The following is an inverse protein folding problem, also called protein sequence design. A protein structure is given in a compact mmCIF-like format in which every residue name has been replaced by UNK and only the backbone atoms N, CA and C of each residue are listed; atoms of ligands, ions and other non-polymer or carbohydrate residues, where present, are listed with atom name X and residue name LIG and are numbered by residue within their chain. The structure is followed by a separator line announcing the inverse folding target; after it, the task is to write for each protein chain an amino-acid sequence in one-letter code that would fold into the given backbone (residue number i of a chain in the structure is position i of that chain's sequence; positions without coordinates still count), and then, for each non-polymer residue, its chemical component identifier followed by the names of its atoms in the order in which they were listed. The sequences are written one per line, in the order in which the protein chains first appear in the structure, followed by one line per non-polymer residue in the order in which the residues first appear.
data_IF_902812178205
#
_entry.id   IF_902812178205
#
_cell.length_a   1.000
_cell.length_b   1.000
_cell.length_c   1.000
_cell.angle_alpha   90.00
_cell.angle_beta   90.00
_cell.angle_gamma   90.00
#
_symmetry.space_group_name_H-M   'P 1'
#
loop_
_entity.id
_entity.type
_entity.pdbx_description
1 polymer ?
#
# COMPACT_ATOMS: atom_id res chain seq x y z
N UNK A 1 35.23 57.15 -24.78
CA UNK A 1 35.16 56.04 -23.41
C UNK A 1 33.73 55.17 -24.44
N UNK A 2 34.00 53.74 -25.38
CA UNK A 2 32.85 53.08 -25.71
C UNK A 2 32.99 52.14 -24.89
N UNK A 3 31.49 51.62 -24.06
CA UNK A 3 31.82 50.60 -23.54
C UNK A 3 31.22 49.15 -23.58
N UNK A 4 32.34 48.08 -24.40
CA UNK A 4 32.29 46.74 -25.24
C UNK A 4 31.82 45.98 -23.69
N UNK A 5 30.24 45.69 -23.36
CA UNK A 5 29.78 44.43 -22.88
C UNK A 5 29.78 43.13 -23.88
N UNK A 6 31.13 43.15 -23.00
CA UNK A 6 31.22 41.12 -23.38
C UNK A 6 30.46 40.44 -22.95
N UNK A 7 29.62 40.01 -23.57
CA UNK A 7 28.20 39.22 -23.10
C UNK A 7 28.73 37.54 -22.77
N UNK A 8 28.66 37.07 -21.66
CA UNK A 8 29.24 35.69 -21.30
C UNK A 8 28.31 34.68 -22.04
N UNK A 9 28.85 33.85 -22.90
CA UNK A 9 27.99 32.69 -23.62
C UNK A 9 28.51 31.21 -22.70
N UNK A 10 26.77 31.36 -21.98
CA UNK A 10 26.91 29.98 -21.59
C UNK A 10 26.38 29.01 -21.87
N UNK A 11 27.34 27.39 -22.70
CA UNK A 11 27.04 26.81 -23.66
C UNK A 11 26.20 25.73 -22.69
N UNK A 12 24.89 25.86 -22.66
CA UNK A 12 23.53 25.35 -22.54
C UNK A 12 24.12 23.41 -22.82
N UNK A 13 24.78 23.13 -21.27
CA UNK A 13 25.13 21.65 -21.29
C UNK A 13 23.48 20.86 -21.73
N UNK A 14 22.92 19.83 -22.27
CA UNK A 14 21.78 18.93 -22.02
C UNK A 14 22.12 18.31 -21.04
N UNK A 15 20.23 18.66 -20.28
CA UNK A 15 20.11 18.01 -18.73
C UNK A 15 20.57 16.25 -18.89
N UNK A 16 21.38 16.12 -18.42
CA UNK A 16 21.64 14.53 -18.28
C UNK A 16 20.27 13.80 -17.40
N UNK A 17 19.76 13.18 -18.61
CA UNK A 17 18.72 12.43 -17.85
C UNK A 17 19.08 11.75 -16.73
N UNK A 18 18.55 12.01 -15.54
CA UNK A 18 18.93 11.45 -14.34
C UNK A 18 17.82 10.34 -14.30
N UNK A 19 18.20 8.98 -15.04
CA UNK A 19 17.85 7.66 -14.56
C UNK A 19 17.66 7.66 -12.57
N UNK A 20 16.95 8.19 -12.36
CA UNK A 20 16.30 7.49 -10.73
C UNK A 20 16.41 5.94 -10.42
N UNK A 21 17.75 5.49 -10.26
CA UNK A 21 17.43 4.47 -10.28
C UNK A 21 17.07 4.96 -8.65
N UNK A 22 15.72 3.98 -8.43
CA UNK A 22 14.82 4.15 -6.89
C UNK A 22 15.17 3.20 -6.50
N UNK A 23 16.60 3.34 -5.16
CA UNK A 23 17.55 2.72 -4.30
C UNK A 23 16.12 2.82 -3.32
N UNK A 24 15.07 2.19 -3.42
CA UNK A 24 14.63 2.03 -1.70
C UNK A 24 14.93 1.24 -0.63
N UNK A 25 15.38 1.84 0.09
CA UNK A 25 16.01 0.74 1.28
C UNK A 25 15.00 -0.13 1.09
N UNK A 26 15.25 -1.66 1.94
CA UNK A 26 14.25 -2.31 1.92
C UNK A 26 13.71 -2.92 2.76
N UNK A 27 12.50 -2.36 2.70
CA UNK A 27 11.31 -2.21 4.12
C UNK A 27 11.59 -3.16 5.13
N UNK A 28 11.32 -4.63 4.69
CA UNK A 28 12.29 -5.53 5.74
C UNK A 28 13.56 -5.93 6.36
N UNK A 29 14.59 -4.66 5.68
CA UNK A 29 15.38 -4.43 6.65
C UNK A 29 15.73 -3.54 7.86
N UNK A 30 14.53 -2.55 7.54
CA UNK A 30 14.36 -1.18 8.36
C UNK A 30 13.29 -1.65 9.46
N UNK A 31 12.60 -2.75 9.00
CA UNK A 31 11.53 -2.98 9.97
C UNK A 31 12.17 -3.99 10.93
N UNK A 32 12.51 -3.28 12.35
CA UNK A 32 13.27 -4.05 12.99
C UNK A 32 11.98 -4.89 13.62
N UNK A 33 11.25 -6.07 13.32
CA UNK A 33 10.85 -7.04 13.79
C UNK A 33 11.53 -7.83 14.84
N UNK A 34 11.26 -6.70 16.23
CA UNK A 34 12.00 -7.25 17.32
C UNK A 34 11.67 -8.74 17.84
N UNK A 35 10.21 -9.32 17.48
CA UNK A 35 10.32 -10.51 17.96
C UNK A 35 9.48 -10.96 16.98
N UNK A 36 9.55 -12.57 16.71
CA UNK A 36 8.77 -13.16 15.67
C UNK A 36 7.52 -13.28 15.86
N UNK A 37 6.78 -12.64 17.03
CA UNK A 37 5.50 -12.28 17.42
C UNK A 37 5.35 -10.68 16.31
N UNK A 38 6.18 -9.79 16.23
CA UNK A 38 5.49 -8.71 15.40
C UNK A 38 5.24 -9.20 13.88
N UNK A 39 4.07 -8.20 13.59
CA UNK A 39 3.43 -8.35 12.21
C UNK A 39 2.96 -7.13 11.90
N UNK A 40 2.94 -6.77 9.97
CA UNK A 40 3.21 -5.67 9.88
C UNK A 40 1.56 -5.91 8.75
N UNK A 41 0.21 -4.93 9.29
CA UNK A 41 -0.86 -4.92 8.73
C UNK A 41 -0.87 -4.47 7.63
N UNK A 42 -1.10 -5.01 6.07
CA UNK A 42 -1.72 -4.17 5.34
C UNK A 42 -3.57 -4.40 5.04
N UNK A 43 -4.43 -3.36 5.33
CA UNK A 43 -5.73 -3.39 5.24
C UNK A 43 -6.37 -2.28 4.33
N UNK A 44 -7.50 -2.98 3.85
CA UNK A 44 -8.27 -2.25 2.63
C UNK A 44 -9.24 -2.25 2.82
N UNK A 45 -10.42 -1.64 2.97
CA UNK A 45 -12.23 -1.92 3.05
C UNK A 45 -12.63 -0.88 1.62
N UNK A 46 -12.87 -1.72 1.13
CA UNK A 46 -13.43 -0.37 -0.23
C UNK A 46 -15.49 -0.33 -0.27
N UNK A 47 -15.58 0.38 -0.76
CA UNK A 47 -16.72 1.60 -0.31
C UNK A 47 -17.85 1.26 -1.84
N UNK A 48 -18.09 -0.16 -2.02
CA UNK A 48 -18.85 -0.39 -3.48
C UNK A 48 -20.51 -0.66 -2.91
N UNK A 49 -20.58 -0.93 -1.43
CA UNK A 49 -21.78 -0.61 -0.63
C UNK A 49 -22.05 0.52 -0.09
N UNK A 50 -21.61 2.08 -0.65
CA UNK A 50 -21.31 2.89 -0.72
C UNK A 50 -21.39 3.64 1.14
N UNK A 51 -22.08 4.20 2.08
CA UNK A 51 -21.91 4.88 3.31
C UNK A 51 -21.47 3.08 4.39
N UNK A 52 -22.31 2.62 3.69
CA UNK A 52 -22.03 1.05 4.74
C UNK A 52 -20.67 0.55 4.57
N UNK A 53 -19.89 0.83 3.14
CA UNK A 53 -18.44 0.35 3.23
C UNK A 53 -18.82 -1.01 2.19
N UNK A 54 -18.24 -1.89 2.51
CA UNK A 54 -17.68 -2.99 1.26
C UNK A 54 -17.25 -4.44 1.69
N UNK A 55 -16.39 -5.49 1.09
CA UNK A 55 -15.30 -5.93 1.36
C UNK A 55 -14.03 -5.33 1.88
N UNK A 56 -13.35 -6.65 2.68
CA UNK A 56 -12.52 -6.05 3.09
C UNK A 56 -11.17 -6.94 2.70
N UNK A 57 -9.90 -6.87 2.89
CA UNK A 57 -8.71 -7.20 2.83
C UNK A 57 -7.60 -6.79 3.39
N UNK A 58 -7.02 -8.05 3.60
CA UNK A 58 -5.79 -8.00 4.86
C UNK A 58 -4.35 -8.61 4.56
N UNK A 59 -3.45 -8.14 4.08
CA UNK A 59 -2.15 -9.00 4.21
C UNK A 59 -1.48 -8.57 5.63
N UNK A 60 -0.93 -9.66 6.06
CA UNK A 60 -0.38 -9.83 7.50
C UNK A 60 0.56 -10.77 6.89
N UNK A 61 1.58 -9.58 6.71
CA UNK A 61 3.65 -9.79 6.75
C UNK A 61 3.72 -10.21 8.26
N UNK A 62 4.60 -11.15 8.30
CA UNK A 62 5.31 -11.98 9.55
C UNK A 62 6.86 -12.75 9.01
N UNK A 63 7.09 -13.20 9.99
CA UNK A 63 8.28 -14.05 10.13
C UNK A 63 7.85 -15.11 10.90
N UNK A 64 8.01 -16.34 9.96
CA UNK A 64 7.75 -17.66 10.00
C UNK A 64 8.62 -18.66 9.76
N UNK A 65 9.49 -19.63 11.15
CA UNK A 65 10.39 -20.05 11.10
C UNK A 65 12.00 -19.75 10.26
N UNK A 66 12.15 -18.33 10.18
CA UNK A 66 13.43 -17.68 9.94
C UNK A 66 12.80 -17.10 8.38
N UNK A 67 11.85 -17.66 7.65
CA UNK A 67 11.59 -16.76 6.66
C UNK A 67 9.93 -15.85 6.70
N UNK A 68 10.27 -14.61 5.59
CA UNK A 68 8.81 -13.81 5.84
C UNK A 68 7.90 -14.20 4.80
N UNK A 69 6.95 -14.39 5.96
CA UNK A 69 5.39 -14.27 4.64
C UNK A 69 4.20 -13.60 5.10
N UNK A 70 3.50 -13.25 3.89
CA UNK A 70 2.12 -12.91 4.07
C UNK A 70 1.19 -13.69 4.33
N UNK A 71 0.11 -13.52 4.89
CA UNK A 71 -0.98 -14.12 4.93
C UNK A 71 -2.09 -12.71 4.17
N UNK A 72 -2.73 -13.55 3.11
CA UNK A 72 -3.76 -12.62 2.53
C UNK A 72 -5.25 -13.52 3.04
N UNK A 73 -5.92 -12.23 3.56
CA UNK A 73 -7.27 -12.85 3.81
C UNK A 73 -8.31 -11.91 3.15
N UNK A 74 -9.21 -12.40 2.54
CA UNK A 74 -10.45 -11.55 1.77
C UNK A 74 -11.68 -11.94 2.79
N UNK A 75 -12.31 -11.03 3.12
CA UNK A 75 -13.65 -10.86 3.47
C UNK A 75 -14.78 -10.55 2.21
N UNK A 76 -15.87 -10.88 2.00
CA UNK A 76 -16.51 -10.51 1.27
C UNK A 76 -18.10 -9.87 1.51
N UNK A 77 -18.76 -9.12 0.90
CA UNK A 77 -19.98 -8.84 1.96
C UNK A 77 -21.31 -8.82 0.21
N UNK A 78 -22.24 -9.37 1.14
CA UNK A 78 -23.99 -8.77 0.09
C UNK A 78 -24.55 -7.53 0.73
N UNK A 79 -24.39 -6.40 -0.47
CA UNK A 79 -24.98 -5.30 -0.07
C UNK A 79 -26.10 -5.14 0.30
N UNK A 80 -27.57 -6.11 0.04
CA UNK A 80 -28.08 -5.95 0.35
C UNK A 80 -28.86 -7.29 1.75
N UNK A 81 -27.70 -7.49 2.22
CA UNK A 81 -27.98 -8.49 3.65
C UNK A 81 -27.68 -7.51 4.69
N UNK A 82 -28.23 -6.65 5.22
CA UNK A 82 -28.00 -5.94 6.15
C UNK A 82 -28.04 -6.69 7.51
N UNK A 83 -27.61 -6.67 8.84
CA UNK A 83 -28.17 -7.12 9.93
C UNK A 83 -29.04 -6.27 10.65
N UNK A 84 -29.91 -6.73 11.77
CA UNK A 84 -30.57 -5.56 12.65
C UNK A 84 -30.24 -4.49 12.88
N UNK A 85 -28.97 -4.47 13.14
CA UNK A 85 -28.34 -2.96 12.62
C UNK A 85 -27.42 -2.00 12.02
N UNK A 86 -27.23 -2.60 11.00
CA UNK A 86 -27.16 -1.80 9.84
C UNK A 86 -25.80 -2.20 9.54
N UNK A 87 -25.33 -3.48 9.63
CA UNK A 87 -24.03 -4.00 10.08
C UNK A 87 -24.15 -5.04 8.33
N UNK A 88 -23.05 -4.38 7.69
CA UNK A 88 -22.52 -5.60 6.52
C UNK A 88 -22.14 -6.68 7.07
N UNK A 89 -22.67 -7.86 6.93
CA UNK A 89 -22.17 -9.43 7.26
C UNK A 89 -20.82 -9.42 6.52
N UNK A 90 -19.90 -10.03 6.78
CA UNK A 90 -18.53 -10.24 6.17
C UNK A 90 -18.40 -11.65 5.88
N UNK A 91 -18.29 -11.81 5.08
CA UNK A 91 -18.02 -13.38 4.86
C UNK A 91 -16.68 -14.03 4.43
N UNK A 92 -15.63 -14.75 5.17
CA UNK A 92 -14.28 -14.81 4.70
C UNK A 92 -14.18 -15.36 3.16
N UNK A 93 -14.16 -14.99 2.15
CA UNK A 93 -13.95 -15.98 0.97
C UNK A 93 -12.39 -16.41 0.59
N UNK A 94 -10.92 -15.68 0.96
CA UNK A 94 -9.82 -16.23 0.80
C UNK A 94 -9.19 -16.14 1.94
N UNK A 95 -8.06 -17.29 2.16
CA UNK A 95 -6.82 -17.26 3.17
C UNK A 95 -5.88 -18.07 2.99
N UNK A 96 -5.27 -17.26 1.78
CA UNK A 96 -3.80 -17.31 1.78
C UNK A 96 -2.74 -17.41 2.05
N UNK A 97 -1.98 -18.11 2.56
CA UNK A 97 -0.27 -17.71 3.13
C UNK A 97 0.34 -18.01 1.86
N UNK A 98 1.91 -17.13 1.51
CA UNK A 98 2.50 -17.24 0.83
C UNK A 98 3.83 -17.37 1.46
N UNK A 99 4.93 -17.50 1.01
CA UNK A 99 6.25 -16.28 1.56
C UNK A 99 6.64 -15.36 0.23
N UNK A 100 7.36 -14.61 0.92
CA UNK A 100 7.59 -13.22 0.60
C UNK A 100 8.59 -13.44 -0.66
N UNK A 101 8.39 -13.62 -2.25
CA UNK A 101 9.77 -13.33 -2.52
C UNK A 101 10.27 -11.58 -2.89
N UNK A 102 11.30 -11.79 -3.27
CA UNK A 102 11.74 -10.15 -3.93
C UNK A 102 10.93 -9.66 -5.04
N UNK A 103 10.27 -9.92 -5.30
CA UNK A 103 9.21 -8.96 -6.42
C UNK A 103 7.72 -9.22 -5.52
N UNK A 104 7.57 -9.70 -4.24
CA UNK A 104 6.54 -9.41 -3.44
C UNK A 104 7.27 -8.53 -2.38
N UNK A 105 8.05 -8.52 -1.78
CA UNK A 105 9.09 -7.67 -1.43
C UNK A 105 8.97 -6.22 -1.58
N UNK A 106 9.31 -6.00 -3.10
CA UNK A 106 9.11 -5.04 -3.61
C UNK A 106 7.93 -4.22 -4.24
N UNK A 107 6.91 -5.54 -4.06
CA UNK A 107 5.93 -4.93 -4.16
C UNK A 107 5.25 -3.96 -2.93
N UNK A 108 5.35 -4.85 -2.20
CA UNK A 108 5.07 -4.35 -0.41
C UNK A 108 5.64 -3.02 -0.71
N UNK A 109 6.57 -2.68 -0.37
CA UNK A 109 7.86 -1.21 -0.59
C UNK A 109 7.21 -0.05 -1.18
N UNK A 110 6.79 -0.33 -2.27
CA UNK A 110 6.12 0.21 -3.43
C UNK A 110 5.05 0.63 -3.00
N UNK A 111 4.01 -0.15 -2.38
CA UNK A 111 2.98 -0.05 -1.87
C UNK A 111 3.02 0.86 -0.32
N UNK A 112 4.07 0.65 0.32
CA UNK A 112 4.17 1.75 1.64
C UNK A 112 4.41 3.14 1.17
N UNK A 113 5.86 3.36 0.34
CA UNK A 113 5.68 4.91 -0.24
C UNK A 113 4.60 5.20 -1.03
N UNK A 114 3.64 4.49 -1.64
CA UNK A 114 2.73 5.12 -2.43
C UNK A 114 1.43 5.26 -1.34
N UNK A 115 1.18 4.60 -0.24
CA UNK A 115 0.37 5.18 0.40
C UNK A 115 1.10 6.27 1.65
N UNK A 116 1.87 6.59 2.24
CA UNK A 116 2.86 7.84 2.17
C UNK A 116 2.37 8.84 1.83
N UNK A 117 2.86 8.89 0.32
CA UNK A 117 2.58 9.78 -0.30
C UNK A 117 0.69 10.28 -0.73
N UNK A 118 0.37 9.24 -0.79
CA UNK A 118 -1.41 9.25 -0.66
C UNK A 118 -1.69 9.98 0.73
N UNK A 119 -1.23 9.54 1.73
CA UNK A 119 -1.59 10.08 2.98
C UNK A 119 -1.44 11.77 2.83
N UNK A 120 0.15 11.94 2.45
CA UNK A 120 0.26 13.44 2.48
C UNK A 120 -0.66 14.08 1.56
N UNK A 121 -0.98 13.75 0.66
CA UNK A 121 -1.94 14.58 -0.25
C UNK A 121 -3.84 14.07 -0.18
N UNK A 122 -4.00 13.75 1.21
CA UNK A 122 -5.19 13.09 1.11
C UNK A 122 -6.01 14.19 1.12
N UNK A 123 -7.55 14.34 0.68
CA UNK A 123 -8.42 15.22 0.76
C UNK A 123 -9.54 14.42 1.40
N UNK A 124 -10.03 14.81 2.85
CA UNK A 124 -11.08 14.62 3.54
C UNK A 124 -12.10 14.55 2.60
N UNK A 125 -12.88 13.37 2.37
CA UNK A 125 -13.82 12.80 2.08
C UNK A 125 -15.19 12.59 3.40
N UNK A 126 -16.51 13.12 2.70
CA UNK A 126 -17.81 12.72 3.66
C UNK A 126 -17.61 11.41 3.54
N UNK A 127 -18.79 11.02 2.97
CA UNK A 127 -20.32 10.13 3.19
C UNK A 127 -19.68 8.68 2.85
N UNK A 128 -18.87 8.74 2.08
CA UNK A 128 -18.73 7.69 1.17
C UNK A 128 -16.67 7.16 0.51
N UNK A 129 -15.80 6.31 1.01
CA UNK A 129 -15.01 6.55 0.33
C UNK A 129 -14.02 5.28 0.90
N UNK A 130 -13.22 4.20 0.44
CA UNK A 130 -12.17 3.64 0.55
C UNK A 130 -11.15 3.78 1.89
N UNK A 131 -10.77 2.59 2.81
CA UNK A 131 -9.93 2.92 3.74
C UNK A 131 -8.77 2.02 3.42
N UNK A 132 -7.34 2.52 3.56
CA UNK A 132 -6.31 2.07 3.50
C UNK A 132 -5.74 2.16 4.72
N UNK A 133 -5.03 1.41 5.37
CA UNK A 133 -4.38 1.00 6.13
C UNK A 133 -3.03 0.25 6.42
N UNK A 134 -1.85 0.82 6.57
CA UNK A 134 -0.44 0.35 7.16
C UNK A 134 -0.42 0.52 8.64
N UNK A 135 -0.57 -0.25 9.19
CA UNK A 135 0.34 -0.62 10.64
C UNK A 135 0.93 -1.67 11.36
N UNK A 136 1.72 -1.55 12.37
CA UNK A 136 2.45 -2.79 13.13
C UNK A 136 1.73 -3.26 14.06
N UNK A 137 2.30 -4.20 14.25
CA UNK A 137 0.81 -4.86 15.70
C UNK A 137 1.59 -4.27 17.17
N UNK A 138 2.22 -3.36 17.15
CA UNK A 138 2.29 -2.46 18.65
C UNK A 138 2.00 -1.02 18.14
N UNK A 139 1.30 -0.40 17.35
CA UNK A 139 1.03 0.43 16.41
C UNK A 139 1.50 1.78 16.80
N UNK A 140 3.00 1.50 16.81
CA UNK A 140 3.77 2.47 16.34
C UNK A 140 3.96 2.96 14.82
N UNK A 141 4.46 2.29 14.12
CA UNK A 141 3.79 2.65 12.58
C UNK A 141 2.16 2.28 12.67
N UNK A 142 1.77 3.78 11.89
CA UNK A 142 0.03 3.66 11.65
C UNK A 142 -0.19 4.70 10.52
N UNK A 143 -0.29 4.72 9.22
CA UNK A 143 -0.55 5.44 8.16
C UNK A 143 -2.29 4.34 7.67
N UNK A 144 -3.02 5.81 8.13
CA UNK A 144 -4.46 5.47 7.50
C UNK A 144 -5.08 6.64 6.45
N UNK A 145 -5.56 6.12 5.66
CA UNK A 145 -6.01 6.75 4.32
C UNK A 145 -7.52 6.40 4.56
N UNK A 146 -8.65 7.85 4.10
CA UNK A 146 -9.08 7.71 3.48
C UNK A 146 -10.29 8.06 2.74
N UNK A 147 -10.43 7.91 1.69
CA UNK A 147 -10.26 8.47 0.13
C UNK A 147 -11.04 7.84 -0.95
N UNK A 148 -11.79 8.47 -2.14
CA UNK A 148 -12.11 7.83 -3.25
C UNK A 148 -11.27 7.41 -4.22
N UNK A 149 -10.05 8.10 -4.08
CA UNK A 149 -8.69 7.98 -5.13
C UNK A 149 -8.92 6.58 -5.73
N UNK A 150 -9.17 6.42 -6.88
CA UNK A 150 -9.23 5.35 -7.94
C UNK A 150 -7.61 4.88 -7.58
N UNK A 151 -6.61 5.44 -7.65
CA UNK A 151 -5.13 5.36 -7.60
C UNK A 151 -4.61 4.48 -6.60
N UNK A 152 -5.37 4.55 -5.38
CA UNK A 152 -5.35 3.74 -4.06
C UNK A 152 -5.75 2.61 -4.34
N UNK A 153 -6.95 2.25 -4.66
CA UNK A 153 -7.61 1.16 -5.07
C UNK A 153 -6.14 0.40 -6.23
N UNK A 154 -6.07 0.75 -7.59
CA UNK A 154 -5.62 0.78 -8.21
C UNK A 154 -3.89 -0.02 -7.48
N UNK A 155 -3.34 0.93 -6.57
CA UNK A 155 -2.27 0.41 -6.38
C UNK A 155 -1.89 -0.87 -5.13
N UNK A 156 -3.40 -0.95 -4.64
CA UNK A 156 -3.44 -2.23 -3.41
C UNK A 156 -3.62 -3.28 -4.28
N UNK A 157 -4.62 -3.32 -5.82
CA UNK A 157 -4.26 -5.04 -6.32
C UNK A 157 -3.49 -4.64 -7.04
N UNK A 158 -2.60 -4.31 -7.52
CA UNK A 158 -1.08 -4.25 -7.98
C UNK A 158 -0.42 -5.15 -6.92
N UNK A 159 -0.25 -4.75 -5.63
CA UNK A 159 0.26 -5.46 -4.52
C UNK A 159 -0.05 -7.03 -4.35
N UNK A 160 -1.69 -6.67 -3.80
CA UNK A 160 -2.38 -8.38 -4.25
C UNK A 160 -1.88 -9.10 -5.27
N UNK A 161 -2.16 -8.83 -6.55
CA UNK A 161 -1.47 -9.82 -7.95
C UNK A 161 -0.38 -10.19 -7.58
N UNK A 162 0.77 -9.02 -7.19
CA UNK A 162 2.26 -9.71 -7.19
C UNK A 162 1.99 -11.07 -6.31
N UNK A 163 1.92 -10.04 -4.63
CA UNK A 163 2.17 -11.20 -4.16
C UNK A 163 1.27 -12.68 -4.30
N UNK A 164 0.20 -12.60 -4.67
CA UNK A 164 -0.45 -14.43 -5.50
C UNK A 164 -0.14 -14.92 -6.52
N UNK A 165 0.31 -14.19 -7.65
CA UNK A 165 1.06 -14.33 -8.77
C UNK A 165 2.04 -15.87 -8.30
N UNK A 166 2.65 -16.18 -7.22
CA UNK A 166 3.21 -17.38 -7.11
C UNK A 166 2.87 -18.30 -6.14
N UNK A 167 1.31 -18.19 -6.04
CA UNK A 167 0.64 -19.76 -5.37
C UNK A 167 0.16 -20.72 -6.82
N UNK A 168 0.37 -20.37 -8.13
CA UNK A 168 -0.22 -20.99 -9.24
C UNK A 168 0.86 -21.81 -10.25
N UNK A 169 1.90 -22.13 -8.90
CA UNK A 169 2.91 -22.96 -9.45
C UNK A 169 3.49 -24.16 -9.21
#
# INVERSE_FOLDING_TARGET
MLFLVCSCTTKHNKPRSFEKEDNYTTFFSNLNFYSLNDTIFIYARFSECREWGGHKEIIKVYIKDTTYCANYIKYDTDCDKMDRFGILPLEKVTDTIVNITENAESAINKYCHQLIDAKISENPLGNAGNIFLLQNSKETLKISIYDDNKSNVKNFRELVNTLLKKAEL
#
